data_IF_869855079102
#
_entry.id   IF_869855079102
#
_cell.length_a   1.000
_cell.length_b   1.000
_cell.length_c   1.000
_cell.angle_alpha   90.00
_cell.angle_beta   90.00
_cell.angle_gamma   90.00
#
_symmetry.space_group_name_H-M   'P 1'
#
loop_
_entity.id
_entity.type
_entity.pdbx_description
1 polymer ?
#
# COMPACT_ATOMS: atom_id res chain seq x y z
N UNK A 1 -4.26 19.98 29.72
CA UNK A 1 -4.05 19.03 27.86
C UNK A 1 -4.74 17.94 27.92
N UNK A 2 -6.10 17.63 28.05
CA UNK A 2 -6.17 16.44 28.19
C UNK A 2 -6.34 15.34 27.18
N UNK A 3 -5.51 13.95 27.04
CA UNK A 3 -4.63 13.40 26.40
C UNK A 3 -6.05 12.54 25.86
N UNK A 4 -6.97 12.90 24.14
CA UNK A 4 -7.89 12.62 23.83
C UNK A 4 -7.47 10.70 23.72
N UNK A 5 -8.08 9.90 24.42
CA UNK A 5 -8.21 8.21 24.65
C UNK A 5 -8.09 7.97 23.05
N UNK A 6 -6.96 7.47 22.14
CA UNK A 6 -7.49 6.88 20.72
C UNK A 6 -8.23 5.90 21.35
N UNK A 7 -9.65 5.83 20.71
CA UNK A 7 -10.48 4.63 20.82
C UNK A 7 -10.14 3.64 20.37
N UNK A 8 -9.86 2.80 20.78
CA UNK A 8 -9.20 1.44 20.69
C UNK A 8 -10.08 0.81 20.45
N UNK A 9 -9.68 -0.66 19.48
CA UNK A 9 -11.30 -1.55 19.00
C UNK A 9 -11.53 -2.27 19.92
N UNK A 10 -11.15 -1.98 21.11
CA UNK A 10 -12.22 -2.49 22.37
C UNK A 10 -13.62 -1.93 22.38
N UNK A 11 -13.70 -0.60 21.77
CA UNK A 11 -14.93 0.23 22.34
C UNK A 11 -16.14 -0.06 21.21
N UNK A 12 -17.13 -0.34 21.69
CA UNK A 12 -18.02 -0.79 20.81
C UNK A 12 -19.21 0.22 19.94
N UNK A 13 -18.64 1.33 20.90
CA UNK A 13 -19.48 2.97 20.33
C UNK A 13 -18.64 2.72 18.94
N UNK A 14 -17.50 2.80 18.81
CA UNK A 14 -16.38 3.33 18.11
C UNK A 14 -16.75 1.93 16.74
N UNK A 15 -16.81 0.68 17.10
CA UNK A 15 -16.94 0.20 15.77
C UNK A 15 -18.15 0.24 15.33
N UNK A 16 -19.30 0.05 16.27
CA UNK A 16 -20.69 0.55 15.14
C UNK A 16 -20.67 1.64 14.88
N UNK A 17 -20.08 2.86 14.92
CA UNK A 17 -20.20 4.00 13.89
C UNK A 17 -19.12 4.01 12.97
N UNK A 18 -18.03 3.08 12.80
CA UNK A 18 -17.41 2.48 11.53
C UNK A 18 -17.77 1.71 10.97
N UNK A 19 -18.78 0.96 11.12
CA UNK A 19 -19.15 -0.03 10.89
C UNK A 19 -20.60 0.74 9.60
N UNK A 20 -21.87 1.37 10.54
CA UNK A 20 -22.29 1.70 9.80
C UNK A 20 -21.67 3.10 8.64
N UNK A 21 -20.57 3.95 9.14
CA UNK A 21 -19.61 4.39 8.00
C UNK A 21 -19.71 3.89 6.85
N UNK A 22 -19.03 2.36 7.12
CA UNK A 22 -18.38 1.46 5.66
C UNK A 22 -19.96 1.59 5.13
N UNK A 23 -21.04 0.95 5.49
CA UNK A 23 -22.08 0.31 4.80
C UNK A 23 -22.46 1.40 4.33
N UNK A 24 -22.69 2.81 4.51
CA UNK A 24 -23.44 3.71 3.88
C UNK A 24 -22.38 4.19 2.81
N UNK A 25 -21.34 3.99 2.70
CA UNK A 25 -20.12 4.66 1.69
C UNK A 25 -19.50 3.69 1.04
N UNK A 26 -19.80 2.48 1.49
CA UNK A 26 -18.53 1.21 0.28
C UNK A 26 -19.13 1.47 -0.68
N UNK A 27 -20.10 1.31 -1.53
CA UNK A 27 -20.59 1.24 -2.57
C UNK A 27 -20.10 2.45 -3.29
N UNK A 28 -19.95 3.71 -3.22
CA UNK A 28 -19.48 4.79 -3.76
C UNK A 28 -18.18 5.15 -3.80
N UNK A 29 -17.49 4.47 -2.05
CA UNK A 29 -16.22 4.58 -2.73
C UNK A 29 -15.69 3.33 -3.49
N UNK A 30 -16.09 1.98 -3.25
CA UNK A 30 -15.57 1.17 -4.50
C UNK A 30 -15.94 1.99 -5.77
N UNK A 31 -16.66 2.22 -6.12
CA UNK A 31 -17.17 2.53 -7.71
C UNK A 31 -16.21 3.82 -8.20
N UNK A 32 -15.91 4.77 -7.48
CA UNK A 32 -14.54 5.67 -7.32
C UNK A 32 -13.38 5.25 -7.21
N UNK A 33 -13.14 3.83 -6.59
CA UNK A 33 -11.63 3.42 -6.60
C UNK A 33 -11.60 2.50 -7.83
N UNK A 34 -13.04 1.83 -8.05
CA UNK A 34 -12.75 0.87 -9.11
C UNK A 34 -12.34 1.38 -10.72
N UNK A 35 -12.60 2.90 -11.05
CA UNK A 35 -12.59 3.50 -12.09
C UNK A 35 -11.22 4.26 -11.91
N UNK A 36 -10.21 3.94 -11.34
CA UNK A 36 -9.31 4.27 -10.90
C UNK A 36 -8.24 2.99 -11.20
N UNK A 37 -8.44 2.09 -10.40
CA UNK A 37 -7.43 1.00 -10.45
C UNK A 37 -8.24 -0.12 -11.26
N UNK A 38 -8.79 -0.24 -12.00
CA UNK A 38 -9.84 -0.85 -12.91
C UNK A 38 -9.88 -2.04 -12.95
N UNK A 39 -9.40 -2.76 -12.07
CA UNK A 39 -9.49 -4.28 -11.24
C UNK A 39 -10.55 -4.44 -9.32
N UNK A 40 -11.51 -5.15 -9.26
CA UNK A 40 -11.69 -4.95 -8.07
C UNK A 40 -10.55 -5.40 -7.10
N UNK A 41 -9.87 -6.17 -7.23
CA UNK A 41 -9.10 -6.85 -5.95
C UNK A 41 -8.32 -5.22 -5.08
N UNK A 42 -8.07 -4.50 -6.26
CA UNK A 42 -7.07 -2.97 -5.83
C UNK A 42 -7.97 -2.44 -5.54
N UNK A 43 -9.32 -2.19 -6.04
CA UNK A 43 -10.42 -1.33 -5.24
C UNK A 43 -10.89 -1.59 -4.04
N UNK A 44 -11.29 -2.67 -3.73
CA UNK A 44 -11.37 -3.25 -2.40
C UNK A 44 -10.15 -2.64 -1.52
N UNK A 45 -9.17 -3.13 -1.90
CA UNK A 45 -7.98 -2.85 -0.84
C UNK A 45 -7.37 -0.87 -0.84
N UNK A 46 -7.90 -0.28 -2.06
CA UNK A 46 -8.33 1.04 -1.54
C UNK A 46 -9.18 1.58 -0.39
N UNK A 47 -10.40 1.21 -0.31
CA UNK A 47 -11.51 1.34 0.58
C UNK A 47 -11.32 0.79 1.85
N UNK A 48 -10.72 -0.67 1.95
CA UNK A 48 -10.29 -1.12 3.51
C UNK A 48 -8.91 -0.01 4.06
N UNK A 49 -8.35 0.50 3.08
CA UNK A 49 -6.81 0.67 3.64
C UNK A 49 -7.47 2.11 4.00
N UNK A 50 -8.75 2.96 3.72
CA UNK A 50 -9.11 4.17 4.16
C UNK A 50 -9.13 4.27 5.56
N UNK A 51 -10.18 3.32 5.86
CA UNK A 51 -10.79 2.67 6.88
C UNK A 51 -9.70 2.14 8.14
N UNK A 52 -8.82 1.56 7.83
CA UNK A 52 -7.55 1.26 8.54
C UNK A 52 -6.78 2.66 8.76
N UNK A 53 -6.52 3.34 7.99
CA UNK A 53 -6.05 4.57 8.44
C UNK A 53 -6.87 5.64 9.02
N UNK A 54 -8.75 5.55 8.83
CA UNK A 54 -9.19 6.36 10.06
C UNK A 54 -9.24 5.61 11.47
N UNK A 55 -9.11 4.20 11.33
CA UNK A 55 -8.42 3.49 13.24
C UNK A 55 -6.93 4.16 13.78
N UNK A 56 -6.52 4.12 12.75
CA UNK A 56 -5.08 4.70 13.34
C UNK A 56 -4.50 5.87 13.79
N UNK A 57 -5.52 6.61 12.81
CA UNK A 57 -5.15 8.60 12.69
C UNK A 57 -6.42 9.09 13.57
N UNK A 58 -6.36 10.43 14.00
CA UNK A 58 -7.49 11.03 14.27
C UNK A 58 -8.19 11.81 13.06
N UNK A 59 -8.89 11.14 12.17
CA UNK A 59 -9.60 11.86 11.74
C UNK A 59 -9.55 13.87 11.47
N UNK A 60 -9.32 14.42 10.38
CA UNK A 60 -9.08 15.45 9.78
C UNK A 60 -10.43 16.38 10.26
N UNK A 61 -10.26 17.89 10.57
CA UNK A 61 -11.55 18.65 10.31
C UNK A 61 -12.53 18.52 9.23
N UNK A 62 -11.68 18.28 7.56
CA UNK A 62 -12.25 18.25 6.40
C UNK A 62 -13.06 16.63 6.93
N UNK A 63 -13.33 15.85 7.84
CA UNK A 63 -13.53 14.76 7.60
C UNK A 63 -15.18 14.67 8.24
N UNK A 64 -14.80 15.52 9.45
CA UNK A 64 -15.81 16.16 10.46
C UNK A 64 -17.01 16.49 9.86
N UNK A 65 -16.40 17.80 8.65
CA UNK A 65 -17.34 18.64 7.66
C UNK A 65 -18.31 18.03 6.89
N UNK A 66 -17.37 17.36 6.42
CA UNK A 66 -18.24 16.24 5.24
C UNK A 66 -17.37 14.82 5.07
N UNK A 67 -17.78 13.99 6.33
CA UNK A 67 -17.45 12.53 5.49
C UNK A 67 -17.65 11.76 4.55
N UNK A 68 -18.95 12.09 3.81
CA UNK A 68 -19.16 11.60 2.46
C UNK A 68 -17.49 11.79 1.18
N UNK A 69 -17.67 13.19 1.19
CA UNK A 69 -16.59 13.78 0.37
C UNK A 69 -15.54 13.54 0.68
N UNK A 70 -14.83 13.53 1.74
CA UNK A 70 -13.58 12.93 2.49
C UNK A 70 -13.58 11.76 2.13
N UNK A 71 -14.37 10.70 2.36
CA UNK A 71 -14.05 9.14 2.31
C UNK A 71 -13.86 8.99 0.20
N UNK A 72 -14.42 9.86 -0.19
CA UNK A 72 -14.53 9.64 -1.56
C UNK A 72 -13.24 9.79 -2.15
N UNK A 73 -12.86 11.10 -1.99
CA UNK A 73 -11.33 11.89 -2.41
C UNK A 73 -9.91 10.83 -1.17
N UNK A 74 -10.73 10.15 -0.01
CA UNK A 74 -9.16 8.90 0.12
C UNK A 74 -9.32 8.02 -0.48
N UNK A 75 -10.41 7.28 -0.58
CA UNK A 75 -10.73 6.21 -2.22
C UNK A 75 -9.67 6.35 -2.93
N UNK A 76 -10.07 7.42 -3.49
CA UNK A 76 -9.50 7.93 -4.88
C UNK A 76 -7.64 7.86 -4.75
N UNK A 77 -7.60 8.88 -3.59
CA UNK A 77 -6.18 8.85 -3.46
C UNK A 77 -5.21 7.38 -3.36
N UNK A 78 -6.15 6.81 -2.68
CA UNK A 78 -5.00 5.46 -1.52
C UNK A 78 -5.00 4.36 -3.52
N UNK A 79 -6.47 4.22 -4.03
CA UNK A 79 -6.30 4.02 -5.52
C UNK A 79 -5.36 4.55 -6.36
N UNK A 80 -5.20 5.26 -6.48
CA UNK A 80 -3.88 6.06 -7.49
C UNK A 80 -2.63 5.72 -6.75
N UNK A 81 -2.42 5.24 -5.36
CA UNK A 81 -1.19 5.01 -4.93
C UNK A 81 -0.83 3.98 -4.99
N UNK A 82 -1.78 2.97 -4.97
CA UNK A 82 -1.93 1.47 -5.38
C UNK A 82 -1.62 1.02 -6.65
N UNK A 83 -1.72 2.01 -7.58
CA UNK A 83 -1.90 1.95 -9.10
C UNK A 83 -0.28 2.40 -9.54
N UNK A 84 0.41 3.36 -8.65
CA UNK A 84 1.76 3.83 -8.71
C UNK A 84 2.32 2.95 -8.01
N UNK A 85 2.59 2.50 -7.10
CA UNK A 85 3.04 1.26 -7.10
C UNK A 85 3.31 0.36 -7.34
N UNK A 86 1.94 -0.45 -7.84
CA UNK A 86 2.21 -1.29 -8.65
C UNK A 86 2.98 -1.10 -10.03
N UNK A 87 3.06 -0.34 -10.38
CA UNK A 87 4.07 0.33 -11.40
C UNK A 87 5.30 0.25 -11.08
N UNK A 88 5.53 0.87 -10.30
CA UNK A 88 7.29 1.19 -9.68
C UNK A 88 7.48 -0.01 -9.40
N UNK A 89 6.73 -1.52 -9.09
CA UNK A 89 7.42 -2.66 -8.81
C UNK A 89 7.66 -3.03 -10.06
N UNK A 90 6.56 -2.87 -11.39
CA UNK A 90 7.08 -3.65 -12.54
C UNK A 90 8.10 -3.05 -13.28
N UNK A 91 8.20 -1.74 -13.02
CA UNK A 91 9.69 -0.68 -13.82
C UNK A 91 10.85 -1.77 -12.60
N UNK A 92 11.18 -1.83 -11.63
CA UNK A 92 12.09 -2.39 -11.14
C UNK A 92 12.40 -3.56 -11.05
N UNK A 93 10.85 -4.84 -11.33
CA UNK A 93 11.12 -6.37 -11.81
C UNK A 93 11.28 -6.15 -13.24
N UNK A 94 11.54 -5.50 -14.20
CA UNK A 94 11.61 -5.77 -15.57
C UNK A 94 13.13 -4.82 -15.54
N UNK A 95 14.07 -3.56 -14.57
CA UNK A 95 15.40 -3.30 -14.52
C UNK A 95 16.13 -4.69 -13.92
N UNK A 96 15.87 -5.35 -12.62
CA UNK A 96 16.26 -6.61 -12.61
C UNK A 96 16.32 -7.62 -13.36
N UNK A 97 15.34 -7.94 -14.05
CA UNK A 97 15.33 -9.24 -14.85
C UNK A 97 16.21 -9.06 -16.09
N UNK A 98 16.54 -7.30 -16.95
CA UNK A 98 17.47 -7.29 -17.33
C UNK A 98 19.08 -6.97 -17.14
N UNK A 99 19.10 -6.88 -16.01
CA UNK A 99 20.31 -7.30 -14.99
C UNK A 99 20.80 -8.75 -15.50
N UNK A 100 19.86 -9.85 -15.09
CA UNK A 100 19.89 -10.97 -14.72
C UNK A 100 20.22 -11.23 -15.90
N UNK A 101 20.10 -11.40 -17.30
CA UNK A 101 20.34 -11.88 -18.52
C UNK A 101 21.70 -11.74 -18.68
N UNK A 102 22.23 -10.15 -18.35
CA UNK A 102 23.66 -10.10 -18.96
C UNK A 102 24.81 -10.41 -17.61
N UNK A 103 24.06 -11.73 -17.14
CA UNK A 103 25.01 -12.47 -15.86
C UNK A 103 25.46 -13.50 -16.17
N UNK A 104 24.70 -14.46 -16.90
CA UNK A 104 24.39 -15.63 -17.22
C UNK A 104 26.32 -16.52 -17.17
N UNK A 105 27.41 -15.22 -17.89
CA UNK A 105 28.46 -15.64 -18.58
C UNK A 105 29.28 -15.25 -17.94
N UNK A 106 29.06 -14.33 -16.77
CA UNK A 106 30.17 -13.71 -15.81
C UNK A 106 30.02 -13.83 -14.49
N UNK A 107 28.92 -14.43 -13.84
CA UNK A 107 28.98 -14.90 -12.33
C UNK A 107 29.53 -16.25 -12.58
N UNK A 108 29.86 -17.01 -13.10
CA UNK A 108 30.91 -18.26 -13.38
C UNK A 108 32.42 -17.54 -12.92
N UNK A 109 32.57 -16.95 -13.88
CA UNK A 109 34.15 -16.37 -14.22
C UNK A 109 34.54 -15.67 -13.08
N UNK A 110 33.64 -15.06 -12.41
CA UNK A 110 34.09 -14.14 -11.30
C UNK A 110 34.01 -15.17 -10.09
N UNK A 111 32.75 -15.85 -9.78
CA UNK A 111 33.23 -16.92 -8.67
C UNK A 111 34.50 -17.95 -9.03
N UNK A 112 35.00 -18.10 -10.18
CA UNK A 112 36.29 -18.53 -10.41
C UNK A 112 37.44 -18.30 -10.52
N UNK A 113 37.55 -16.80 -10.65
CA UNK A 113 38.49 -15.76 -10.08
C UNK A 113 38.78 -15.69 -8.50
N UNK A 114 37.26 -15.41 -8.23
CA UNK A 114 37.51 -14.96 -6.62
C UNK A 114 38.25 -16.50 -5.99
N UNK A 115 38.06 -17.76 -6.35
CA UNK A 115 38.46 -19.05 -5.50
C UNK A 115 39.87 -19.02 -5.78
N UNK A 116 40.39 -18.88 -7.39
CA UNK A 116 41.54 -18.80 -7.55
C UNK A 116 42.31 -17.47 -6.88
N UNK A 117 41.81 -16.55 -6.11
CA UNK A 117 42.24 -15.51 -5.34
C UNK A 117 42.31 -15.84 -3.92
N UNK A 118 41.72 -16.64 -3.70
CA UNK A 118 41.69 -16.72 -2.24
C UNK A 118 42.45 -18.11 -2.27
N UNK A 119 42.96 -18.58 -3.18
CA UNK A 119 43.59 -19.62 -2.94
C UNK A 119 45.14 -19.40 -3.22
N UNK A 120 44.98 -18.29 -3.36
CA UNK A 120 46.21 -17.64 -3.51
C UNK A 120 47.34 -16.82 -1.95
N UNK A 121 46.15 -16.38 -1.34
CA UNK A 121 46.14 -16.18 0.14
C UNK A 121 46.60 -17.73 1.12
N UNK A 122 47.10 -17.87 0.95
CA UNK A 122 48.48 -18.90 1.84
C UNK A 122 47.49 -18.28 3.48
N UNK A 123 47.35 -19.25 4.41
CA UNK A 123 46.84 -18.94 5.31
C UNK A 123 47.60 -18.41 6.42
#
# INVERSE_FOLDING_TARGET
METARIPTTKDETFRQQLDELYRENFQLMYRVAKSVTGNRYDAEDAVQNVFVKLIQRQPSSNFQKNPKAYLCKAAMNEARNIVRSCRLRREVEANVSELDIAADGDKDKLRERLIAALSELDP
#
